data_IF_441645986588
#
_entry.id   IF_441645986588
#
_cell.length_a   1.000
_cell.length_b   1.000
_cell.length_c   1.000
_cell.angle_alpha   90.00
_cell.angle_beta   90.00
_cell.angle_gamma   90.00
#
_symmetry.space_group_name_H-M   'P 1'
#
loop_
_entity.id
_entity.type
_entity.pdbx_description
1 polymer ?
#
# COMPACT_ATOMS: atom_id res chain seq x y z
N UNK A 1 -37.42 30.53 18.53
CA UNK A 1 -35.73 30.10 19.12
C UNK A 1 -35.94 29.09 18.09
N UNK A 2 -35.20 29.83 16.80
CA UNK A 2 -34.78 29.39 15.50
C UNK A 2 -33.66 29.14 15.32
N UNK A 3 -33.38 27.65 14.85
CA UNK A 3 -32.14 26.90 15.05
C UNK A 3 -31.31 27.43 13.77
N UNK A 4 -30.31 28.48 13.83
CA UNK A 4 -29.72 28.90 12.67
C UNK A 4 -28.78 27.95 12.82
N UNK A 5 -29.15 27.05 11.70
CA UNK A 5 -28.45 26.11 10.98
C UNK A 5 -27.43 26.31 9.67
N UNK A 6 -26.19 27.11 10.43
CA UNK A 6 -25.13 27.29 10.41
C UNK A 6 -24.97 27.01 9.01
N UNK A 7 -25.13 27.54 7.85
CA UNK A 7 -24.54 27.22 6.23
C UNK A 7 -23.33 27.16 6.42
N UNK A 8 -22.52 25.83 6.41
CA UNK A 8 -20.87 25.56 6.68
C UNK A 8 -20.65 27.13 5.43
N UNK A 9 -19.51 27.49 6.03
CA UNK A 9 -19.07 29.06 5.12
C UNK A 9 -18.25 28.16 3.73
N UNK A 10 -18.79 28.82 2.62
CA UNK A 10 -17.96 28.04 1.42
C UNK A 10 -16.29 28.39 1.51
N UNK A 11 -15.80 28.87 2.43
CA UNK A 11 -14.03 29.35 2.95
C UNK A 11 -13.63 28.21 3.41
N UNK A 12 -14.76 27.47 4.51
CA UNK A 12 -14.50 26.03 5.35
C UNK A 12 -14.22 24.75 4.70
N UNK A 13 -15.31 25.00 3.49
CA UNK A 13 -15.49 24.49 2.73
C UNK A 13 -14.10 23.52 1.83
N UNK A 14 -13.54 25.27 0.96
CA UNK A 14 -12.31 25.27 0.37
C UNK A 14 -11.02 25.11 1.34
N UNK A 15 -11.19 25.64 2.21
CA UNK A 15 -10.14 24.93 3.04
C UNK A 15 -9.33 23.83 3.38
N UNK A 16 -11.09 23.13 3.66
CA UNK A 16 -10.95 21.67 4.00
C UNK A 16 -10.53 20.54 2.74
N UNK A 17 -11.27 21.09 1.65
CA UNK A 17 -10.45 20.68 0.05
C UNK A 17 -8.77 21.66 -0.13
N UNK A 18 -8.57 22.25 -0.07
CA UNK A 18 -6.83 22.74 0.12
C UNK A 18 -5.95 21.35 1.18
N UNK A 19 -6.79 21.19 2.54
CA UNK A 19 -6.19 20.40 3.25
C UNK A 19 -6.17 19.28 2.68
N UNK A 20 -7.06 18.76 2.10
CA UNK A 20 -7.12 17.14 1.43
C UNK A 20 -6.20 16.89 0.53
N UNK A 21 -6.25 18.27 -0.66
CA UNK A 21 -5.37 18.29 -1.59
C UNK A 21 -3.85 17.82 -0.81
N UNK A 22 -3.26 18.81 -0.57
CA UNK A 22 -2.03 19.15 0.08
C UNK A 22 -1.86 17.51 0.94
N UNK A 23 -2.84 16.60 1.53
CA UNK A 23 -3.10 15.87 2.30
C UNK A 23 -2.68 14.66 1.15
N UNK A 24 -3.27 14.28 0.00
CA UNK A 24 -2.68 13.65 -1.31
C UNK A 24 -1.75 13.50 -1.46
N UNK A 25 -1.25 14.90 -1.82
CA UNK A 25 0.12 15.14 -2.18
C UNK A 25 1.11 15.14 -1.83
N UNK A 26 1.01 15.05 -0.04
CA UNK A 26 1.75 14.29 0.38
C UNK A 26 2.14 13.00 0.53
N UNK A 27 0.65 11.74 -0.01
CA UNK A 27 0.55 10.86 -0.21
C UNK A 27 1.03 9.95 -1.20
N UNK A 28 1.18 10.80 -2.37
CA UNK A 28 1.68 10.56 -3.75
C UNK A 28 3.30 10.22 -3.08
N UNK A 29 3.78 11.31 -2.44
CA UNK A 29 5.48 11.59 -1.86
C UNK A 29 5.61 10.12 -1.52
N UNK A 30 4.50 10.32 -0.45
CA UNK A 30 4.96 8.73 0.69
C UNK A 30 5.16 7.51 -0.67
N UNK A 31 4.79 7.34 -1.59
CA UNK A 31 4.26 6.33 -2.20
C UNK A 31 5.54 6.25 -3.02
N UNK A 32 5.79 7.06 -3.83
CA UNK A 32 6.89 7.17 -4.17
C UNK A 32 7.96 6.82 -3.82
N UNK A 33 8.22 7.19 -2.55
CA UNK A 33 9.21 6.93 -1.25
C UNK A 33 9.36 5.63 -1.00
N UNK A 34 8.29 4.80 -1.12
CA UNK A 34 8.28 3.81 -0.68
C UNK A 34 8.39 2.60 -2.03
N UNK A 35 8.15 3.11 -3.15
CA UNK A 35 8.51 2.20 -4.24
C UNK A 35 9.77 2.44 -4.53
N UNK A 36 10.40 3.67 -4.36
CA UNK A 36 11.95 3.81 -4.67
C UNK A 36 12.67 2.80 -3.49
N UNK A 37 12.38 2.33 -2.02
CA UNK A 37 12.83 2.17 -1.23
C UNK A 37 12.91 0.33 -1.37
N UNK A 38 11.39 0.12 -1.93
CA UNK A 38 11.00 -1.40 -1.90
C UNK A 38 11.86 -2.16 -3.47
N UNK A 39 12.24 -0.71 -4.42
CA UNK A 39 13.60 -1.36 -5.52
C UNK A 39 14.84 -1.46 -5.06
N UNK A 40 15.31 -0.79 -3.99
CA UNK A 40 16.52 -0.68 -3.53
C UNK A 40 16.78 -1.65 -2.39
N UNK A 41 17.58 -1.91 -1.30
CA UNK A 41 18.27 -3.09 -0.38
C UNK A 41 17.74 -2.56 1.01
N UNK A 42 17.14 -1.06 1.51
CA UNK A 42 16.60 -0.82 2.76
C UNK A 42 15.39 -1.63 3.10
N UNK A 43 15.44 -2.36 3.67
CA UNK A 43 14.08 -3.18 3.98
C UNK A 43 13.74 -2.73 5.22
N UNK A 44 14.80 -2.10 6.49
CA UNK A 44 14.80 -1.32 7.26
C UNK A 44 13.62 -0.15 7.70
N UNK A 45 13.68 0.75 6.79
CA UNK A 45 12.79 1.67 6.23
C UNK A 45 11.22 1.44 6.22
N UNK A 46 11.31 0.52 5.83
CA UNK A 46 9.97 0.35 5.30
C UNK A 46 8.72 -0.17 6.19
N UNK A 47 9.49 -0.26 7.91
CA UNK A 47 8.47 -0.74 8.76
C UNK A 47 7.87 1.38 9.57
N UNK A 48 8.55 2.31 9.48
CA UNK A 48 8.56 3.60 9.50
C UNK A 48 7.84 4.13 8.61
N UNK A 49 7.70 3.62 7.16
CA UNK A 49 7.40 4.43 6.06
C UNK A 49 5.80 3.71 6.16
N UNK A 50 5.44 1.96 6.82
CA UNK A 50 3.97 2.14 6.59
C UNK A 50 3.33 2.54 7.93
N UNK A 51 3.86 3.07 9.18
CA UNK A 51 3.49 3.97 10.28
C UNK A 51 2.78 5.22 9.64
N UNK A 52 3.89 5.79 8.53
CA UNK A 52 3.75 6.94 8.04
C UNK A 52 2.53 7.05 7.35
N UNK A 53 2.20 5.78 6.78
CA UNK A 53 1.17 5.50 5.76
C UNK A 53 0.26 5.43 6.09
N UNK A 54 -0.49 4.74 7.47
CA UNK A 54 -1.51 4.56 8.26
C UNK A 54 -2.15 6.12 8.84
N UNK A 55 -0.74 6.70 9.34
CA UNK A 55 -1.35 8.08 9.70
C UNK A 55 -2.02 9.35 8.75
N UNK A 56 -1.35 9.23 7.11
CA UNK A 56 -2.02 9.73 6.70
C UNK A 56 -2.96 9.18 5.38
N UNK A 57 -3.48 8.35 5.89
CA UNK A 57 -4.69 7.28 5.57
C UNK A 57 -5.65 7.82 6.26
N UNK A 58 -5.56 7.87 7.78
CA UNK A 58 -6.83 8.29 8.52
C UNK A 58 -6.63 9.77 8.37
N UNK A 59 -5.46 10.64 8.13
CA UNK A 59 -5.78 12.09 7.51
C UNK A 59 -6.53 12.46 6.42
N UNK A 60 -6.59 11.31 5.52
CA UNK A 60 -7.00 11.57 4.03
C UNK A 60 -8.87 10.78 4.48
N UNK A 61 -8.99 10.04 5.15
CA UNK A 61 -10.46 9.70 5.38
C UNK A 61 -11.19 10.21 6.30
N UNK A 62 -10.11 11.43 7.51
CA UNK A 62 -10.96 12.48 8.16
C UNK A 62 -11.55 13.52 7.21
N UNK A 63 -10.61 14.02 6.56
CA UNK A 63 -10.88 14.97 5.41
C UNK A 63 -12.39 14.59 4.37
N UNK A 64 -11.81 13.76 4.27
CA UNK A 64 -13.18 12.83 3.36
C UNK A 64 -14.57 13.18 3.79
N UNK A 65 -14.21 12.56 4.94
CA UNK A 65 -15.73 12.52 5.99
C UNK A 65 -16.22 14.25 6.17
N UNK A 66 -15.24 14.40 6.40
CA UNK A 66 -15.74 16.25 6.69
C UNK A 66 -16.52 17.13 5.41
N UNK A 67 -15.63 16.70 4.66
CA UNK A 67 -16.05 17.06 2.93
C UNK A 67 -17.63 15.98 2.88
N UNK A 68 -17.77 15.03 2.66
CA UNK A 68 -19.06 14.68 2.90
C UNK A 68 -20.18 14.84 3.39
N UNK A 69 -20.16 15.82 5.08
CA UNK A 69 -20.40 16.28 5.62
C UNK A 69 -20.85 17.43 5.42
N UNK A 70 -20.51 18.31 4.83
CA UNK A 70 -20.61 19.46 3.97
C UNK A 70 -21.75 19.40 2.88
N UNK A 71 -21.19 17.99 2.61
CA UNK A 71 -22.56 18.17 1.24
C UNK A 71 -24.18 17.30 1.78
N UNK A 72 -24.88 18.29 0.93
CA UNK A 72 -25.99 17.62 1.53
C UNK A 72 -26.44 16.50 1.02
N UNK A 73 -27.09 15.32 2.09
CA UNK A 73 -27.27 13.90 1.60
C UNK A 73 -28.04 13.66 0.27
N UNK A 74 -28.20 13.10 -0.51
CA UNK A 74 -28.05 12.66 -1.84
C UNK A 74 -27.62 13.43 -3.30
N UNK A 75 -26.44 14.18 -2.74
CA UNK A 75 -25.57 14.44 -3.86
C UNK A 75 -25.01 13.44 -4.40
N UNK A 76 -25.75 12.92 -6.03
CA UNK A 76 -25.04 12.07 -6.45
C UNK A 76 -23.16 12.62 -7.38
N UNK A 77 -23.71 14.15 -7.59
CA UNK A 77 -22.27 14.40 -8.13
C UNK A 77 -21.59 16.01 -7.73
N UNK A 78 -20.82 15.24 -6.63
CA UNK A 78 -19.65 16.39 -6.51
C UNK A 78 -19.59 17.63 -7.26
N UNK A 79 -19.11 17.19 -8.64
CA UNK A 79 -19.33 18.44 -9.32
C UNK A 79 -20.24 19.23 -9.81
N UNK A 80 -21.49 19.04 -9.79
CA UNK A 80 -22.85 19.64 -9.93
C UNK A 80 -22.97 21.01 -8.66
N UNK A 81 -22.71 20.27 -7.62
CA UNK A 81 -22.87 20.85 -6.35
C UNK A 81 -22.06 22.08 -6.16
N UNK A 82 -20.43 21.67 -6.61
CA UNK A 82 -19.18 22.74 -6.45
C UNK A 82 -19.82 23.81 -7.51
N UNK A 83 -20.41 23.20 -8.95
CA UNK A 83 -20.49 24.17 -9.96
C UNK A 83 -21.59 25.09 -9.36
N UNK A 84 -22.21 24.83 -8.63
CA UNK A 84 -24.11 25.61 -7.86
C UNK A 84 -23.24 26.57 -7.00
N UNK A 85 -22.67 25.94 -5.84
CA UNK A 85 -22.79 26.76 -4.40
C UNK A 85 -20.76 27.20 -4.39
N UNK A 86 -19.84 26.82 -5.07
CA UNK A 86 -18.25 27.34 -4.86
C UNK A 86 -18.05 26.60 -6.30
N UNK A 87 -18.23 27.39 -7.38
CA UNK A 87 -17.41 27.20 -8.74
C UNK A 87 -15.73 27.29 -8.81
N UNK A 88 -15.07 28.10 -7.61
CA UNK A 88 -13.65 28.13 -7.60
C UNK A 88 -13.23 27.05 -6.30
N UNK A 89 -14.03 26.04 -5.85
CA UNK A 89 -13.53 24.98 -5.63
C UNK A 89 -13.00 23.63 -6.63
N UNK A 90 -13.98 24.22 -7.97
CA UNK A 90 -13.88 22.87 -8.96
C UNK A 90 -12.57 22.86 -9.59
N UNK A 91 -11.34 23.77 -9.60
CA UNK A 91 -10.22 23.28 -9.74
C UNK A 91 -9.51 22.33 -8.49
N UNK A 92 -9.30 22.91 -7.50
CA UNK A 92 -8.92 21.81 -6.52
C UNK A 92 -9.62 20.56 -6.58
N UNK A 93 -10.85 20.64 -6.54
CA UNK A 93 -11.47 18.78 -6.55
C UNK A 93 -11.15 18.32 -7.68
N UNK A 94 -11.08 18.71 -9.08
CA UNK A 94 -10.07 18.12 -10.12
C UNK A 94 -8.82 17.72 -9.64
N UNK A 95 -7.96 18.67 -8.65
CA UNK A 95 -6.55 17.90 -8.83
C UNK A 95 -6.68 17.33 -7.55
N UNK A 96 -7.53 17.06 -6.77
CA UNK A 96 -8.07 16.04 -5.78
C UNK A 96 -8.13 14.73 -6.19
N UNK A 97 -8.69 14.64 -7.48
CA UNK A 97 -9.22 13.37 -8.06
C UNK A 97 -8.06 13.05 -9.07
N UNK A 98 -7.38 13.49 -9.20
CA UNK A 98 -6.08 13.53 -10.14
C UNK A 98 -4.97 12.68 -9.10
N UNK A 99 -4.70 13.28 -8.11
CA UNK A 99 -3.65 12.82 -7.00
C UNK A 99 -4.19 11.35 -6.43
N UNK A 100 -5.79 11.36 -6.49
CA UNK A 100 -5.69 10.34 -5.80
C UNK A 100 -6.15 9.28 -6.55
N UNK A 101 -6.24 9.19 -7.85
CA UNK A 101 -6.45 8.50 -8.99
C UNK A 101 -4.49 7.88 -9.05
N UNK A 102 -3.81 9.24 -8.86
CA UNK A 102 -2.34 8.39 -8.88
C UNK A 102 -2.13 8.01 -7.77
N UNK A 103 -1.80 7.70 -6.64
CA UNK A 103 -1.82 7.67 -5.43
C UNK A 103 -2.04 6.39 -5.21
N UNK A 104 -3.48 5.82 -6.13
CA UNK A 104 -4.23 4.76 -6.19
C UNK A 104 -3.25 4.12 -6.79
N UNK A 105 -2.83 4.07 -8.18
CA UNK A 105 -1.80 3.53 -8.73
C UNK A 105 -0.83 3.18 -8.49
N UNK A 106 -0.04 3.89 -7.78
CA UNK A 106 1.44 3.50 -6.84
C UNK A 106 1.50 2.25 -5.94
N UNK A 107 0.00 2.99 -5.31
CA UNK A 107 -0.37 1.90 -4.27
C UNK A 107 -0.52 0.33 -4.89
N UNK A 108 -0.76 0.18 -6.15
CA UNK A 108 -1.36 -1.04 -6.27
C UNK A 108 -0.52 -1.54 -6.86
N UNK A 109 0.86 -0.83 -7.24
CA UNK A 109 2.45 -0.98 -7.95
C UNK A 109 3.30 -1.48 -6.70
N UNK A 110 3.16 -0.74 -5.43
CA UNK A 110 3.61 -0.75 -4.64
C UNK A 110 3.01 -2.69 -4.17
N UNK A 111 1.98 -2.84 -3.95
CA UNK A 111 1.59 -3.69 -3.34
C UNK A 111 1.89 -4.96 -4.23
N UNK A 112 2.10 -4.82 -5.70
CA UNK A 112 2.71 -6.22 -6.17
C UNK A 112 4.05 -6.07 -6.29
N UNK A 113 5.09 -5.14 -5.99
CA UNK A 113 6.52 -5.00 -5.66
C UNK A 113 6.88 -5.72 -4.23
N UNK A 114 5.40 -5.60 -3.74
CA UNK A 114 5.91 -6.15 -1.79
C UNK A 114 5.41 -7.73 -2.25
N UNK A 115 4.39 -8.41 -3.25
CA UNK A 115 4.00 -9.86 -3.28
C UNK A 115 5.39 -10.54 -3.88
N UNK A 116 5.98 -9.77 -5.07
CA UNK A 116 6.80 -10.01 -5.68
C UNK A 116 8.38 -10.58 -5.05
N UNK A 117 8.74 -9.36 -4.17
CA UNK A 117 9.75 -9.76 -3.23
C UNK A 117 9.35 -10.97 -2.09
N UNK A 118 8.27 -10.90 -1.76
CA UNK A 118 7.93 -11.73 -0.45
C UNK A 118 8.01 -13.51 -1.06
N UNK A 119 7.42 -13.48 -2.47
CA UNK A 119 7.65 -15.07 -3.49
C UNK A 119 9.09 -14.90 -2.89
N UNK A 120 9.76 -14.40 -3.65
CA UNK A 120 11.20 -14.85 -4.36
C UNK A 120 12.05 -14.74 -2.50
N UNK A 121 11.99 -14.17 -1.13
CA UNK A 121 12.24 -14.52 -0.24
C UNK A 121 11.49 -15.98 0.62
N UNK A 122 10.53 -16.25 0.07
CA UNK A 122 10.27 -17.57 0.63
C UNK A 122 10.84 -18.84 -0.41
N UNK A 123 10.94 -18.62 -1.53
CA UNK A 123 11.54 -19.37 -2.83
C UNK A 123 13.27 -19.73 -2.05
N UNK A 124 13.83 -18.41 -1.79
CA UNK A 124 14.93 -17.79 -1.25
C UNK A 124 15.78 -19.27 0.10
N UNK A 125 14.15 -18.53 0.80
CA UNK A 125 14.34 -19.65 2.20
C UNK A 125 14.12 -21.38 1.83
N UNK A 126 12.86 -21.30 0.92
CA UNK A 126 12.91 -22.86 0.60
C UNK A 126 14.16 -23.43 0.25
N UNK A 127 14.87 -23.21 -0.72
CA UNK A 127 16.16 -23.35 -1.26
C UNK A 127 17.32 -23.63 -0.32
N UNK A 128 17.20 -22.57 0.84
CA UNK A 128 18.36 -22.58 1.69
C UNK A 128 18.07 -23.64 2.80
N UNK A 129 16.62 -24.05 2.98
CA UNK A 129 16.23 -25.22 3.78
C UNK A 129 16.14 -26.61 3.25
N UNK A 130 15.94 -26.74 2.25
CA UNK A 130 15.98 -27.82 1.08
C UNK A 130 17.65 -27.93 0.99
N UNK A 131 18.41 -27.42 0.97
CA UNK A 131 20.04 -27.47 0.92
C UNK A 131 19.90 -28.14 2.23
N UNK A 132 19.26 -27.00 3.17
CA UNK A 132 20.11 -27.62 4.79
C UNK A 132 19.67 -29.13 5.06
N UNK A 133 18.80 -29.34 4.14
CA UNK A 133 18.00 -30.89 4.51
C UNK A 133 18.46 -31.69 4.03
N UNK A 134 18.99 -31.54 2.51
CA UNK A 134 19.90 -32.13 1.56
C UNK A 134 21.44 -32.44 2.26
N UNK A 135 21.81 -31.95 2.44
CA UNK A 135 23.41 -31.48 3.55
C UNK A 135 23.44 -32.44 5.00
N UNK A 136 21.85 -32.42 5.41
CA UNK A 136 22.04 -33.30 6.41
C UNK A 136 21.63 -34.48 6.01
N UNK A 137 21.11 -34.56 5.03
CA UNK A 137 20.62 -36.42 4.40
C UNK A 137 21.82 -36.51 3.71
N UNK A 138 22.96 -36.21 3.35
CA UNK A 138 24.12 -36.91 2.58
C UNK A 138 25.34 -36.71 3.79
N UNK A 139 25.13 -36.51 5.08
CA UNK A 139 26.12 -37.05 6.07
C UNK A 139 25.42 -36.67 7.20
N UNK A 140 25.05 -38.28 7.78
CA UNK A 140 24.28 -38.80 8.96
C UNK A 140 25.07 -38.56 9.63
N UNK A 141 24.76 -38.51 11.44
CA UNK A 141 25.34 -37.27 12.15
C UNK A 141 26.87 -38.56 12.40
N UNK A 142 27.12 -39.89 12.00
CA UNK A 142 28.26 -40.76 11.94
C UNK A 142 29.38 -40.65 10.54
N UNK A 143 28.74 -39.41 9.96
CA UNK A 143 29.70 -39.09 8.63
C UNK A 143 29.42 -40.23 7.83
N UNK A 144 28.52 -41.11 7.57
CA UNK A 144 28.70 -42.24 6.41
C UNK A 144 27.96 -41.74 5.73
N UNK A 145 28.18 -41.14 3.94
CA UNK A 145 27.60 -41.40 2.75
C UNK A 145 27.09 -42.90 2.77
N UNK A 146 25.59 -42.74 2.41
CA UNK A 146 24.80 -43.77 2.12
C UNK A 146 24.78 -43.32 0.51
N UNK A 147 25.75 -43.74 -0.12
CA UNK A 147 25.37 -43.66 -1.62
C UNK A 147 24.52 -45.79 -1.37
N UNK A 148 22.95 -45.71 -2.39
CA UNK A 148 22.33 -46.18 -2.51
C UNK A 148 23.44 -47.38 -3.18
N UNK A 149 23.73 -48.47 -2.64
CA UNK A 149 24.59 -49.10 -3.51
C UNK A 149 23.74 -50.34 -4.26
N UNK A 150 23.56 -50.09 -5.40
CA UNK A 150 22.52 -51.35 -6.34
C UNK A 150 23.62 -52.43 -6.34
N UNK A 151 22.86 -52.94 -5.02
CA UNK A 151 23.69 -55.12 -5.09
C UNK A 151 22.82 -55.35 -6.05
N UNK A 152 22.90 -56.15 -7.19
CA UNK A 152 22.89 -57.10 -7.78
C UNK A 152 23.10 -57.99 -7.79
N UNK A 153 22.38 -58.61 -7.10
CA UNK A 153 21.93 -60.48 -6.42
C UNK A 153 21.92 -60.85 -7.59
N UNK A 154 22.93 -61.37 -8.29
CA UNK A 154 22.75 -62.13 -9.32
C UNK A 154 23.70 -63.43 -9.26
N UNK A 155 23.49 -64.60 -8.81
CA UNK A 155 22.71 -65.84 -8.78
C UNK A 155 23.20 -66.97 -8.10
N UNK A 156 22.79 -67.65 -7.57
CA UNK A 156 23.65 -69.11 -7.11
C UNK A 156 22.61 -70.33 -8.60
N UNK A 157 23.50 -70.75 -9.11
CA UNK A 157 24.40 -72.34 -8.66
C UNK A 157 25.82 -72.54 -9.53
#
# INVERSE_FOLDING_TARGET
MTDSRTIPSTTEFLSTLNDECAALGAFVVLLEDEQRILLGQHSETLLQLAEAKIQLVNKIATLSGTRKRFLPEGTRDTVEWLRKNAPQGLPKWHEARQLAAHAHHLNQTNGELIQIKLRYNQQALGVLYGAAQSAAGLYGADGQTSLPSTSRTLGSV
#
